data_IF_418170111319
#
_entry.id   IF_418170111319
#
_cell.length_a   1.000
_cell.length_b   1.000
_cell.length_c   1.000
_cell.angle_alpha   90.00
_cell.angle_beta   90.00
_cell.angle_gamma   90.00
#
_symmetry.space_group_name_H-M   'P 1'
#
loop_
_entity.id
_entity.type
_entity.pdbx_description
1 polymer ?
#
# COMPACT_ATOMS: atom_id res chain seq x y z
N UNK A 1 12.07 -2.28 -6.26
CA UNK A 1 12.53 -0.99 -6.77
C UNK A 1 12.88 0.22 -5.97
N UNK A 2 13.90 0.98 -5.59
CA UNK A 2 13.76 2.38 -4.89
C UNK A 2 13.61 3.25 -5.54
N UNK A 3 12.62 3.61 -5.03
CA UNK A 3 12.23 5.40 -5.62
C UNK A 3 12.50 6.26 -5.00
N UNK A 4 13.22 7.23 -5.23
CA UNK A 4 13.15 8.51 -4.66
C UNK A 4 12.84 9.80 -5.22
N UNK A 5 11.60 10.24 -4.33
CA UNK A 5 11.28 11.72 -5.13
C UNK A 5 10.72 12.32 -3.82
N UNK A 6 12.03 12.93 -3.78
CA UNK A 6 12.21 14.75 -3.01
C UNK A 6 12.38 14.18 -1.59
N UNK A 7 12.99 14.30 -0.32
CA UNK A 7 14.19 13.80 0.90
C UNK A 7 12.95 13.23 1.37
N UNK A 8 12.20 12.73 1.31
CA UNK A 8 11.26 11.69 1.75
C UNK A 8 11.73 9.92 0.84
N UNK A 9 12.35 9.37 1.73
CA UNK A 9 13.03 7.96 1.29
C UNK A 9 12.14 6.93 1.23
N UNK A 10 11.17 6.64 0.54
CA UNK A 10 10.01 5.45 0.68
C UNK A 10 10.58 4.20 -0.43
N UNK A 11 9.99 3.32 -0.09
CA UNK A 11 10.15 1.97 -0.37
C UNK A 11 8.80 1.35 -1.03
N UNK A 12 9.29 0.60 -2.09
CA UNK A 12 7.74 -0.14 -2.30
C UNK A 12 8.36 -1.19 -2.98
N UNK A 13 7.66 -2.34 -2.44
CA UNK A 13 7.83 -3.94 -2.01
C UNK A 13 6.70 -4.78 -3.05
N UNK A 14 7.41 -4.81 -4.44
CA UNK A 14 6.33 -5.35 -5.27
C UNK A 14 6.33 -7.38 -4.85
N UNK A 15 5.79 -8.21 -4.21
CA UNK A 15 5.73 -9.27 -4.32
C UNK A 15 4.87 -9.95 -5.29
N UNK A 16 5.02 -11.33 -5.84
CA UNK A 16 3.50 -12.20 -6.65
C UNK A 16 3.22 -12.61 -5.37
N UNK A 17 1.97 -12.27 -5.06
CA UNK A 17 0.51 -13.28 -3.96
C UNK A 17 -0.33 -13.57 -4.71
N UNK A 18 -0.50 -14.66 -4.45
CA UNK A 18 -2.18 -14.95 -5.25
C UNK A 18 -3.17 -14.63 -4.43
N UNK A 19 -2.91 -13.49 -3.64
CA UNK A 19 -3.92 -12.47 -2.88
C UNK A 19 -5.15 -12.01 -3.30
N UNK A 20 -6.05 -12.37 -2.97
CA UNK A 20 -7.13 -11.10 -3.24
C UNK A 20 -7.48 -9.95 -2.47
N UNK A 21 -8.30 -9.15 -3.03
CA UNK A 21 -8.33 -8.03 -2.24
C UNK A 21 -9.25 -8.32 -0.84
N UNK A 22 -9.60 -9.47 -0.73
CA UNK A 22 -10.26 -9.66 0.67
C UNK A 22 -9.12 -10.69 1.31
N UNK A 23 -8.10 -11.63 0.94
CA UNK A 23 -7.20 -12.31 1.31
C UNK A 23 -6.56 -11.11 2.14
N UNK A 24 -5.78 -10.43 1.14
CA UNK A 24 -4.88 -8.90 2.09
C UNK A 24 -5.51 -8.21 3.00
N UNK A 25 -7.02 -8.24 2.83
CA UNK A 25 -7.49 -7.40 4.18
C UNK A 25 -7.63 -8.24 5.24
N UNK A 26 -7.96 -9.57 4.96
CA UNK A 26 -7.88 -10.26 6.35
C UNK A 26 -6.38 -10.74 6.95
N UNK A 27 -5.34 -10.98 5.68
CA UNK A 27 -4.19 -11.35 6.44
C UNK A 27 -3.35 -9.98 7.14
N UNK A 28 -3.98 -8.66 6.66
CA UNK A 28 -3.41 -7.73 6.84
C UNK A 28 -4.18 -7.01 8.44
N UNK A 29 -5.37 -7.38 8.48
CA UNK A 29 -5.93 -7.37 9.65
C UNK A 29 -5.68 -8.27 10.43
N UNK A 30 -5.23 -9.63 10.47
CA UNK A 30 -4.92 -10.02 11.22
C UNK A 30 -3.55 -10.06 11.91
N UNK A 31 -2.73 -9.25 11.04
CA UNK A 31 -1.53 -9.00 11.29
C UNK A 31 -1.02 -7.80 12.18
N UNK A 32 -1.44 -6.69 11.03
CA UNK A 32 -1.69 -5.47 11.59
C UNK A 32 -2.59 -4.61 12.55
N UNK A 33 -3.42 -5.39 11.94
CA UNK A 33 -5.08 -4.81 12.48
C UNK A 33 -5.71 -3.98 11.23
N UNK A 34 -7.10 -3.89 11.25
CA UNK A 34 -8.07 -3.32 10.99
C UNK A 34 -6.97 -1.36 9.81
N UNK A 35 -7.44 -1.92 8.50
CA UNK A 35 -6.88 -0.44 7.95
C UNK A 35 -7.17 0.53 8.53
N UNK A 36 -6.32 1.51 9.33
CA UNK A 36 -6.61 3.22 8.93
C UNK A 36 -7.68 3.50 8.14
N UNK A 37 -7.42 3.32 6.73
CA UNK A 37 -8.27 3.77 5.77
C UNK A 37 -8.19 3.14 4.33
N UNK A 38 -9.48 2.93 3.79
CA UNK A 38 -9.48 1.59 2.87
C UNK A 38 -9.69 3.04 1.49
N UNK A 39 -8.94 2.77 0.60
CA UNK A 39 -9.14 3.63 -0.88
C UNK A 39 -9.35 2.50 -1.80
N UNK A 40 -10.42 2.91 -2.39
CA UNK A 40 -11.01 2.28 -4.28
C UNK A 40 -10.37 3.12 -5.18
N UNK A 41 -9.48 2.69 -5.65
CA UNK A 41 -9.25 3.41 -7.04
C UNK A 41 -8.92 3.12 -7.99
N UNK A 42 -9.27 3.12 -9.21
CA UNK A 42 -8.95 2.56 -10.94
C UNK A 42 -9.07 0.65 -10.50
N UNK A 43 -9.98 0.20 -9.76
CA UNK A 43 -10.77 -0.87 -9.80
C UNK A 43 -9.82 -1.84 -9.04
N UNK A 44 -8.86 -1.15 -8.06
CA UNK A 44 -7.60 -1.86 -6.98
C UNK A 44 -8.04 -1.22 -5.45
N UNK A 45 -8.07 -1.79 -4.68
CA UNK A 45 -8.27 -1.78 -3.44
C UNK A 45 -7.02 -1.73 -2.61
N UNK A 46 -6.78 -0.25 -1.81
CA UNK A 46 -5.80 0.49 -1.32
C UNK A 46 -5.74 0.56 0.41
N UNK A 47 -5.41 -0.27 1.14
CA UNK A 47 -5.45 -0.28 2.72
C UNK A 47 -4.05 0.52 2.64
N UNK A 48 -4.55 1.45 3.49
CA UNK A 48 -3.37 2.19 4.54
C UNK A 48 -3.35 1.60 5.58
N UNK A 49 -2.12 1.99 6.75
CA UNK A 49 -1.40 1.69 7.98
C UNK A 49 -0.83 2.73 8.82
N UNK A 50 -1.62 3.18 9.75
CA UNK A 50 -0.71 4.27 10.72
C UNK A 50 -0.58 5.63 10.00
N UNK A 51 -1.10 5.49 8.38
CA UNK A 51 -0.42 7.03 7.68
C UNK A 51 0.91 7.25 7.37
N UNK A 52 1.58 5.66 7.45
CA UNK A 52 3.18 5.59 6.83
C UNK A 52 3.40 4.33 6.10
N UNK A 53 2.06 3.69 6.32
CA UNK A 53 2.34 2.49 5.17
C UNK A 53 1.28 2.54 4.47
N UNK A 54 0.75 1.91 3.26
CA UNK A 54 -0.30 1.56 2.54
C UNK A 54 0.23 0.05 1.59
N UNK A 55 -1.03 -0.64 1.47
CA UNK A 55 -0.61 -2.18 0.45
C UNK A 55 -2.09 -2.48 -0.39
N UNK A 56 -1.45 -2.66 -1.29
CA UNK A 56 -2.90 -2.98 -2.46
C UNK A 56 -2.45 -4.18 -3.08
N UNK A 57 -3.40 -5.00 -4.03
CA UNK A 57 -2.98 -6.02 -4.88
C UNK A 57 -3.61 -5.78 -5.91
N UNK A 58 -3.00 -5.96 -6.97
CA UNK A 58 -3.23 -5.70 -8.72
C UNK A 58 -2.55 -7.08 -9.66
N UNK A 59 -3.66 -7.97 -10.11
CA UNK A 59 -3.32 -8.95 -10.80
C UNK A 59 -2.80 -10.29 -9.98
N UNK A 60 -2.41 -10.35 -8.85
CA UNK A 60 -1.84 -11.24 -7.84
C UNK A 60 -0.77 -10.72 -7.61
N UNK A 61 -0.19 -9.60 -8.02
CA UNK A 61 0.92 -8.95 -6.86
C UNK A 61 0.32 -7.97 -6.13
N UNK A 62 1.15 -8.44 -4.84
CA UNK A 62 1.11 -7.58 -3.45
C UNK A 62 1.71 -6.41 -4.21
N UNK A 63 1.64 -5.08 -3.57
CA UNK A 63 1.95 -3.57 -3.48
C UNK A 63 2.71 -3.38 -2.41
N UNK A 64 3.26 -3.27 -1.50
CA UNK A 64 3.32 -2.69 -0.25
C UNK A 64 4.06 -1.55 -0.14
N UNK A 65 4.31 0.22 -0.22
CA UNK A 65 5.00 1.31 0.22
C UNK A 65 5.09 1.57 2.03
N UNK A 66 6.49 1.32 2.04
CA UNK A 66 6.41 1.41 2.98
C UNK A 66 7.43 3.07 3.39
N UNK A 67 6.92 4.38 4.27
CA UNK A 67 8.12 5.00 4.48
C UNK A 67 8.47 5.33 5.70
N UNK A 68 9.80 6.04 5.90
CA UNK A 68 9.92 6.11 7.04
C UNK A 68 10.17 8.16 7.52
N UNK A 69 9.13 8.85 7.18
CA UNK A 69 9.20 10.01 6.97
C UNK A 69 7.52 10.47 6.49
N UNK A 70 6.35 11.09 7.52
CA UNK A 70 5.74 11.91 6.84
C UNK A 70 5.10 11.67 5.64
N UNK A 71 4.72 10.76 5.00
CA UNK A 71 3.68 10.81 4.04
C UNK A 71 2.21 10.62 3.95
N UNK A 72 1.43 11.97 3.87
CA UNK A 72 0.68 11.84 4.17
C UNK A 72 -0.34 10.68 3.16
N UNK A 73 -1.20 10.69 3.94
CA UNK A 73 -2.22 9.39 3.13
C UNK A 73 -2.53 9.59 1.19
N UNK A 74 -2.36 10.85 1.49
CA UNK A 74 -2.97 11.02 -0.62
C UNK A 74 -1.80 10.84 -1.07
N UNK A 75 -0.47 11.60 -0.68
CA UNK A 75 0.67 10.85 -1.22
C UNK A 75 0.80 9.42 -1.52
N UNK A 76 0.55 8.73 -0.46
CA UNK A 76 0.41 7.12 -0.63
C UNK A 76 -0.40 6.70 -1.92
N UNK A 77 -1.92 7.03 -1.63
CA UNK A 77 -2.30 6.58 -2.74
C UNK A 77 -2.24 7.17 -4.03
N UNK A 78 -1.39 8.87 -3.90
CA UNK A 78 -1.25 8.91 -5.59
C UNK A 78 -0.16 8.04 -6.26
N UNK A 79 0.84 7.67 -5.43
CA UNK A 79 1.97 6.94 -5.73
C UNK A 79 1.28 5.28 -5.89
N UNK A 80 0.57 4.62 -5.42
CA UNK A 80 -0.49 3.66 -5.72
C UNK A 80 -1.49 3.78 -6.87
N UNK A 81 -1.84 4.75 -7.37
CA UNK A 81 -2.32 5.09 -8.69
C UNK A 81 -1.87 5.58 -9.58
N UNK A 82 -0.04 5.89 -9.31
CA UNK A 82 0.59 6.38 -10.67
C UNK A 82 1.45 5.25 -10.97
N UNK A 83 1.28 3.85 -10.58
CA UNK A 83 1.60 2.28 -11.31
C UNK A 83 0.44 1.93 -11.41
#
# INVERSE_FOLDING_TARGET
>A
MQFRSGDNSYWITQEASDWNSSTLLDQSAEKRGAPTRTIQSKGRTIYIYNDSAATWVNGGVRYEISGNSSLDAGELVSLATSM
#
